data_IF_446701802963
#
_entry.id   IF_446701802963
#
_cell.length_a   1.000
_cell.length_b   1.000
_cell.length_c   1.000
_cell.angle_alpha   90.00
_cell.angle_beta   90.00
_cell.angle_gamma   90.00
#
_symmetry.space_group_name_H-M   'P 1'
#
loop_
_entity.id
_entity.type
_entity.pdbx_description
1 polymer ?
#
# COMPACT_ATOMS: atom_id res chain seq x y z
N UNK A 1 -4.51 -29.59 18.41
CA UNK A 1 -3.39 -29.41 18.30
C UNK A 1 -3.24 -28.24 17.56
N UNK A 2 -2.70 -26.90 17.75
CA UNK A 2 -2.39 -26.04 17.20
C UNK A 2 -1.21 -26.27 16.52
N UNK A 3 -0.81 -26.19 15.07
CA UNK A 3 0.49 -26.62 15.25
C UNK A 3 1.36 -25.18 14.68
N UNK A 4 2.51 -24.52 14.58
CA UNK A 4 3.30 -24.14 14.53
C UNK A 4 3.01 -22.84 13.33
N UNK A 5 2.62 -23.61 12.09
CA UNK A 5 2.23 -23.13 11.09
C UNK A 5 0.90 -22.27 10.99
N UNK A 6 0.11 -22.46 11.84
CA UNK A 6 -1.82 -22.46 11.80
C UNK A 6 -1.25 -21.26 12.31
N UNK A 7 -0.33 -21.18 14.10
CA UNK A 7 -0.16 -19.76 14.85
C UNK A 7 0.57 -18.72 13.74
N UNK A 8 1.38 -19.36 13.21
CA UNK A 8 1.89 -18.29 12.06
C UNK A 8 1.05 -17.46 11.66
N UNK A 9 0.35 -18.16 11.01
CA UNK A 9 -1.06 -17.35 9.87
C UNK A 9 -1.89 -16.72 10.83
N UNK A 10 -2.01 -17.23 11.94
CA UNK A 10 -2.78 -16.47 12.77
C UNK A 10 -2.32 -14.89 13.31
N UNK A 11 -1.12 -14.86 13.10
CA UNK A 11 -0.25 -13.98 14.67
C UNK A 11 -0.02 -12.88 12.87
N UNK A 12 -0.19 -13.74 11.57
CA UNK A 12 0.24 -12.11 10.58
C UNK A 12 -1.23 -11.54 10.24
N UNK A 13 -2.06 -12.62 9.93
CA UNK A 13 -3.61 -12.37 10.20
C UNK A 13 -4.19 -11.17 11.50
N UNK A 14 -3.86 -11.65 12.62
CA UNK A 14 -3.99 -10.87 13.65
C UNK A 14 -3.40 -9.48 13.38
N UNK A 15 -2.03 -9.14 13.10
CA UNK A 15 -1.34 -7.60 13.11
C UNK A 15 -1.92 -7.21 12.13
N UNK A 16 -2.28 -7.68 10.90
CA UNK A 16 -3.14 -7.27 9.87
C UNK A 16 -4.78 -6.37 9.67
N UNK A 17 -5.54 -7.25 10.89
CA UNK A 17 -6.66 -6.67 11.31
C UNK A 17 -6.59 -5.97 12.31
N UNK A 18 -5.53 -6.03 13.28
CA UNK A 18 -5.57 -5.03 14.30
C UNK A 18 -4.68 -3.47 14.21
N UNK A 19 -3.69 -3.42 13.39
CA UNK A 19 -3.63 -2.48 12.43
C UNK A 19 -4.73 -2.35 12.24
N UNK A 20 -5.33 -2.18 11.29
CA UNK A 20 -7.11 -1.55 10.94
C UNK A 20 -7.53 -0.98 12.35
N UNK A 21 -7.88 -1.96 12.76
CA UNK A 21 -8.99 -1.40 13.83
C UNK A 21 -8.47 -0.49 15.02
N UNK A 22 -6.94 -0.79 15.42
CA UNK A 22 -6.01 0.52 15.98
C UNK A 22 -5.52 1.61 15.14
N UNK A 23 -5.95 2.09 14.29
CA UNK A 23 -5.43 2.77 13.24
C UNK A 23 -4.08 2.94 13.31
N UNK A 24 -2.92 1.92 13.16
CA UNK A 24 -1.42 1.46 12.91
C UNK A 24 -1.26 1.42 11.31
N UNK A 25 -2.39 1.54 10.69
CA UNK A 25 -1.86 1.37 9.02
C UNK A 25 -1.06 2.01 8.96
N UNK A 26 -0.98 3.48 8.85
CA UNK A 26 0.11 3.96 8.85
C UNK A 26 1.69 3.78 9.07
N UNK A 27 1.88 3.48 10.68
CA UNK A 27 3.21 3.40 11.04
C UNK A 27 3.85 1.93 10.41
N UNK A 28 2.81 0.88 9.89
CA UNK A 28 2.72 -0.48 9.30
C UNK A 28 3.30 -0.16 7.48
N UNK A 29 3.01 0.84 6.59
CA UNK A 29 3.21 1.28 5.69
C UNK A 29 5.01 1.74 5.69
N UNK A 30 5.12 3.06 6.49
CA UNK A 30 6.03 3.22 7.04
C UNK A 30 7.27 2.47 7.34
N UNK A 31 7.17 1.41 8.24
CA UNK A 31 7.72 0.20 8.37
C UNK A 31 8.33 -0.43 6.63
N UNK A 32 7.27 -1.29 5.69
CA UNK A 32 7.19 -1.72 4.94
C UNK A 32 8.06 -1.11 3.95
N UNK A 33 7.99 0.20 3.41
CA UNK A 33 8.57 1.34 2.36
C UNK A 33 9.78 1.73 3.10
N UNK A 34 10.07 1.95 4.00
CA UNK A 34 11.41 2.25 5.09
C UNK A 34 12.03 0.98 4.56
N UNK A 35 11.93 0.19 4.91
CA UNK A 35 12.47 -1.35 4.56
C UNK A 35 12.74 -1.86 3.44
N UNK A 36 11.92 -1.52 2.28
CA UNK A 36 12.05 -1.67 1.35
C UNK A 36 13.24 -0.48 0.87
N UNK A 37 13.30 0.40 1.28
CA UNK A 37 13.93 1.34 0.16
C UNK A 37 15.62 1.01 1.40
N UNK A 38 15.56 0.67 2.36
CA UNK A 38 16.97 0.32 2.63
C UNK A 38 17.53 -0.98 1.88
N UNK A 39 16.71 -1.73 1.98
CA UNK A 39 16.79 -3.28 0.77
C UNK A 39 17.23 -2.58 -0.78
N UNK A 40 17.00 -1.87 -1.31
CA UNK A 40 16.99 -1.10 -2.70
C UNK A 40 18.18 -0.61 -2.43
N UNK A 41 18.55 0.40 -1.31
CA UNK A 41 19.94 1.44 -1.34
C UNK A 41 20.88 -0.20 -0.93
N UNK A 42 20.59 -0.63 0.11
CA UNK A 42 21.14 -1.72 0.42
C UNK A 42 22.26 -2.77 -0.87
N UNK A 43 21.63 -2.71 -1.74
CA UNK A 43 21.17 -3.72 -3.39
C UNK A 43 22.40 -2.65 -3.82
N UNK A 44 22.54 -1.76 -4.32
CA UNK A 44 23.36 -0.66 -4.60
C UNK A 44 24.74 -0.76 -3.90
N UNK A 45 24.86 -0.76 -2.55
CA UNK A 45 26.00 0.07 -2.11
C UNK A 45 26.55 -1.58 -1.24
N UNK A 46 26.16 -2.23 -1.16
CA UNK A 46 26.21 -3.43 -0.51
C UNK A 46 26.90 -3.58 0.94
N UNK A 47 26.82 -2.59 1.16
CA UNK A 47 27.57 -2.20 2.85
C UNK A 47 26.27 -1.27 3.38
N UNK A 48 25.47 -2.32 4.77
CA UNK A 48 24.93 -1.84 5.48
C UNK A 48 24.76 -0.45 5.95
N UNK A 49 26.12 -0.02 6.62
CA UNK A 49 25.82 1.28 6.88
C UNK A 49 25.55 2.78 6.10
N UNK A 50 26.67 2.20 4.78
CA UNK A 50 26.13 3.12 3.92
C UNK A 50 24.80 3.02 3.32
N UNK A 51 23.74 2.38 3.32
CA UNK A 51 22.74 1.77 3.30
C UNK A 51 21.68 2.95 3.81
N UNK A 52 21.92 2.64 5.15
CA UNK A 52 21.38 3.68 6.21
C UNK A 52 21.84 5.07 6.29
N UNK A 53 22.95 5.84 5.82
CA UNK A 53 23.07 6.78 5.28
C UNK A 53 22.61 7.33 4.49
N UNK A 54 22.69 6.54 3.06
CA UNK A 54 22.16 7.10 2.39
C UNK A 54 20.57 7.23 2.24
N UNK A 55 19.83 6.31 2.88
CA UNK A 55 18.22 6.44 3.26
C UNK A 55 17.99 7.92 4.07
N UNK A 56 18.61 7.81 5.14
CA UNK A 56 18.71 9.06 6.32
C UNK A 56 18.48 10.32 5.11
N UNK A 57 19.48 10.41 4.30
CA UNK A 57 19.36 11.72 2.87
C UNK A 57 17.84 11.21 2.71
N UNK A 58 17.54 10.40 1.74
CA UNK A 58 16.34 10.29 0.79
C UNK A 58 15.19 10.53 2.11
N UNK A 59 14.99 10.12 3.45
CA UNK A 59 13.71 10.60 4.33
C UNK A 59 14.25 11.93 4.25
N UNK A 60 15.40 13.00 4.68
CA UNK A 60 15.04 14.29 4.91
C UNK A 60 15.09 14.78 3.22
N UNK A 61 15.48 13.83 2.32
CA UNK A 61 14.60 15.05 1.18
C UNK A 61 13.58 14.68 1.03
N UNK A 62 12.79 13.91 1.37
CA UNK A 62 11.13 13.37 1.39
C UNK A 62 10.58 14.41 2.07
N UNK A 63 11.15 14.20 3.34
CA UNK A 63 10.47 15.60 4.10
C UNK A 63 10.36 17.15 3.65
N UNK A 64 11.84 17.25 3.45
CA UNK A 64 11.87 18.42 2.96
C UNK A 64 10.58 18.94 1.65
N UNK A 65 11.04 17.92 0.95
CA UNK A 65 9.83 17.54 -0.34
C UNK A 65 8.56 17.96 -0.31
N UNK A 66 8.40 16.95 1.24
CA UNK A 66 6.67 17.61 1.65
C UNK A 66 6.18 18.73 2.19
N UNK A 67 7.42 19.14 3.19
CA UNK A 67 7.25 20.81 3.44
C UNK A 67 7.03 21.72 1.83
N UNK A 68 7.93 21.48 0.93
CA UNK A 68 8.28 22.49 0.13
C UNK A 68 6.39 21.92 -0.71
N UNK A 69 6.11 21.14 -0.91
CA UNK A 69 4.54 20.71 -1.72
C UNK A 69 3.55 21.44 -1.03
N UNK A 70 3.98 21.14 0.53
CA UNK A 70 2.72 21.91 1.02
C UNK A 70 2.71 22.93 0.82
N UNK A 71 3.98 24.10 0.96
CA UNK A 71 3.74 25.13 1.05
C UNK A 71 3.29 25.74 -0.36
N UNK A 72 3.72 25.17 -1.93
CA UNK A 72 3.30 25.59 -3.05
C UNK A 72 1.89 25.14 -3.28
N UNK A 73 0.76 24.30 -2.92
CA UNK A 73 -0.24 23.92 -2.82
C UNK A 73 -0.96 25.11 -2.13
N UNK A 74 -0.46 25.16 -1.01
CA UNK A 74 -0.78 26.45 -0.03
C UNK A 74 -1.45 27.88 -0.80
N UNK A 75 -0.40 27.86 -1.12
CA UNK A 75 0.08 29.44 -2.18
C UNK A 75 -0.47 29.21 -3.12
N UNK A 76 -0.67 28.04 -4.40
CA UNK A 76 -1.07 28.02 -5.35
C UNK A 76 -3.02 27.86 -5.22
N UNK A 77 -3.20 27.57 -4.16
CA UNK A 77 -4.90 27.02 -4.25
C UNK A 77 -5.47 28.42 -4.29
N UNK A 78 -5.56 29.60 -3.62
CA UNK A 78 -6.71 30.68 -3.96
C UNK A 78 -6.06 31.09 -5.63
N UNK A 79 -4.85 30.97 -6.11
CA UNK A 79 -4.78 32.11 -7.57
C UNK A 79 -5.32 30.88 -8.45
N UNK A 80 -5.36 29.40 -8.54
CA UNK A 80 -5.77 28.34 -9.00
C UNK A 80 -7.68 28.73 -9.05
N UNK A 81 -7.92 28.53 -7.76
CA UNK A 81 -9.70 28.61 -7.05
C UNK A 81 -9.98 30.10 -7.67
N UNK A 82 -9.43 31.24 -7.43
CA UNK A 82 -9.60 32.59 -8.22
C UNK A 82 -9.77 32.84 -9.62
N UNK A 83 -9.03 31.99 -10.45
CA UNK A 83 -9.17 31.61 -11.67
C UNK A 83 -9.98 30.60 -12.67
N UNK A 84 -10.21 29.83 -11.51
CA UNK A 84 -10.59 28.32 -12.21
C UNK A 84 -12.14 28.47 -12.29
N UNK A 85 -12.86 29.20 -10.96
CA UNK A 85 -14.38 29.14 -10.53
C UNK A 85 -15.12 29.92 -11.32
N UNK A 86 -14.42 31.03 -11.99
CA UNK A 86 -14.97 32.16 -12.64
C UNK A 86 -15.41 31.35 -14.36
N UNK A 87 -13.73 31.21 -14.80
CA UNK A 87 -14.26 30.32 -16.25
C UNK A 87 -15.09 29.21 -15.98
N UNK A 88 -15.19 28.31 -14.70
CA UNK A 88 -16.13 27.26 -14.82
C UNK A 88 -17.21 27.70 -15.37
N UNK A 89 -17.91 28.83 -14.05
CA UNK A 89 -18.97 29.13 -13.55
C UNK A 89 -19.41 29.91 -15.09
N UNK A 90 -18.72 30.84 -15.93
CA UNK A 90 -18.97 31.25 -17.29
C UNK A 90 -19.13 29.91 -18.50
N UNK A 91 -18.57 29.28 -18.14
CA UNK A 91 -18.67 27.76 -19.21
C UNK A 91 -20.28 27.12 -18.79
N UNK A 92 -20.93 27.40 -17.55
CA UNK A 92 -21.52 26.67 -16.94
C UNK A 92 -22.79 27.36 -17.15
N UNK A 93 -23.08 28.62 -16.81
CA UNK A 93 -23.99 29.76 -17.57
C UNK A 93 -24.14 29.65 -18.90
N UNK A 94 -23.55 29.64 -20.12
CA UNK A 94 -23.47 29.30 -21.34
C UNK A 94 -24.25 28.21 -22.15
N UNK A 95 -24.29 27.36 -21.04
CA UNK A 95 -24.77 26.31 -21.37
C UNK A 95 -26.22 25.90 -20.46
N UNK A 96 -26.82 27.50 -19.50
CA UNK A 96 -27.79 27.05 -18.84
C UNK A 96 -27.75 25.91 -17.58
N UNK A 97 -26.63 25.29 -17.16
CA UNK A 97 -26.02 24.55 -16.12
C UNK A 97 -26.11 25.80 -14.46
N UNK A 98 -27.26 25.71 -13.71
CA UNK A 98 -26.99 26.30 -12.60
C UNK A 98 -26.11 26.00 -11.41
N UNK A 99 -24.21 26.74 -11.24
CA UNK A 99 -23.90 25.98 -10.31
C UNK A 99 -23.95 26.86 -8.87
N UNK A 100 -23.44 25.72 -7.80
CA UNK A 100 -24.33 26.57 -6.31
C UNK A 100 -23.28 27.40 -6.11
N UNK A 101 -21.55 28.22 -6.80
CA UNK A 101 -20.91 28.80 -6.47
C UNK A 101 -20.50 29.81 -8.06
N UNK A 102 -19.96 30.66 -7.74
CA UNK A 102 -19.71 31.42 -8.50
C UNK A 102 -17.94 32.27 -8.69
N UNK A 103 -18.03 32.30 -7.16
CA UNK A 103 -16.45 32.89 -6.89
C UNK A 103 -16.16 32.07 -5.84
N UNK A 104 -14.37 31.91 -5.40
CA UNK A 104 -13.93 31.02 -4.56
C UNK A 104 -14.39 31.45 -3.08
N UNK A 105 -15.06 32.08 -2.82
CA UNK A 105 -15.78 32.64 -1.68
C UNK A 105 -17.04 32.17 -1.27
N UNK A 106 -17.84 32.16 -2.50
CA UNK A 106 -18.97 31.76 -2.42
C UNK A 106 -19.16 29.96 -2.62
N UNK A 107 -17.59 29.16 -3.16
CA UNK A 107 -17.63 27.87 -3.02
C UNK A 107 -16.81 27.75 -1.61
N UNK A 108 -16.12 28.47 -1.03
CA UNK A 108 -15.78 28.17 0.14
C UNK A 108 -16.88 28.46 1.63
N UNK A 109 -17.73 28.97 0.97
CA UNK A 109 -18.81 29.39 2.11
C UNK A 109 -20.06 28.27 1.87
N UNK A 110 -20.33 27.30 0.37
CA UNK A 110 -21.11 26.06 0.30
C UNK A 110 -20.06 24.86 0.80
N UNK A 111 -19.28 25.14 0.93
CA UNK A 111 -17.90 23.96 1.67
C UNK A 111 -18.00 24.16 3.34
N UNK A 112 -18.04 25.56 3.70
CA UNK A 112 -18.33 25.44 4.91
C UNK A 112 -19.46 25.55 6.04
N UNK A 113 -21.22 25.91 4.86
CA UNK A 113 -22.00 25.37 5.13
C UNK A 113 -22.40 24.29 5.31
N UNK A 114 -21.26 23.06 4.34
CA UNK A 114 -21.75 21.52 4.04
C UNK A 114 -21.47 21.05 5.19
N UNK A 115 -20.07 21.59 5.81
CA UNK A 115 -19.57 21.24 6.64
C UNK A 115 -19.61 21.71 8.10
N UNK A 116 -20.50 22.32 8.87
CA UNK A 116 -21.20 22.64 9.66
C UNK A 116 -20.16 23.87 10.44
N UNK A 117 -20.95 24.99 10.67
CA UNK A 117 -20.62 25.98 11.85
C UNK A 117 -19.29 26.19 12.21
N UNK A 118 -19.21 27.62 12.24
CA UNK A 118 -17.69 28.35 12.48
C UNK A 118 -17.24 27.61 13.98
N UNK A 119 -17.63 27.15 15.36
CA UNK A 119 -17.59 27.07 16.20
C UNK A 119 -16.65 25.50 16.17
N UNK A 120 -16.67 24.81 15.35
CA UNK A 120 -15.69 23.49 15.08
C UNK A 120 -14.58 23.94 14.38
N UNK A 121 -14.28 25.03 13.78
CA UNK A 121 -13.18 25.50 12.75
C UNK A 121 -11.89 25.14 13.79
N UNK A 122 -11.48 25.83 14.71
CA UNK A 122 -10.90 26.04 15.87
C UNK A 122 -10.50 24.45 16.66
N UNK A 123 -11.35 23.58 16.60
CA UNK A 123 -11.75 22.41 16.79
C UNK A 123 -11.38 21.30 16.15
N UNK A 124 -11.00 21.85 14.72
CA UNK A 124 -11.26 21.18 13.53
C UNK A 124 -9.62 20.96 13.25
N UNK A 125 -8.84 22.68 13.56
CA UNK A 125 -7.99 22.73 13.43
C UNK A 125 -6.89 22.60 14.43
N UNK A 126 -7.55 22.05 15.96
CA UNK A 126 -6.63 21.35 16.87
C UNK A 126 -6.70 20.23 16.53
N UNK A 127 -7.49 19.76 16.23
CA UNK A 127 -7.35 18.28 15.94
C UNK A 127 -6.72 17.71 14.89
N UNK A 128 -6.72 18.44 13.83
CA UNK A 128 -6.15 18.22 12.48
C UNK A 128 -4.36 18.69 13.33
N UNK A 129 -3.96 19.51 14.40
CA UNK A 129 -2.72 19.53 14.93
C UNK A 129 -2.45 18.33 15.61
N UNK A 130 -3.33 17.62 15.99
CA UNK A 130 -2.98 16.69 17.22
C UNK A 130 -2.79 15.41 16.24
N UNK A 131 -3.77 15.03 14.88
CA UNK A 131 -3.72 14.15 14.07
C UNK A 131 -2.03 14.16 13.58
N UNK A 132 -1.79 15.32 12.77
CA UNK A 132 -0.61 15.67 12.22
C UNK A 132 1.04 15.21 12.89
N UNK A 133 0.87 15.63 14.18
CA UNK A 133 1.77 15.38 15.03
C UNK A 133 1.53 13.64 15.41
N UNK A 134 0.60 13.17 15.62
CA UNK A 134 0.49 11.66 16.03
C UNK A 134 0.91 10.74 14.74
N UNK A 135 0.88 11.34 13.81
CA UNK A 135 1.19 11.00 11.93
C UNK A 135 2.66 10.82 12.13
N UNK A 136 3.19 11.96 12.74
CA UNK A 136 4.85 11.91 12.38
C UNK A 136 5.31 11.04 13.43
N UNK A 137 4.73 11.09 14.93
CA UNK A 137 5.57 10.55 15.61
C UNK A 137 5.26 8.86 15.28
N UNK A 138 4.40 8.44 14.62
CA UNK A 138 4.11 6.92 13.86
C UNK A 138 5.21 7.06 12.84
N UNK A 139 5.59 8.00 11.89
CA UNK A 139 6.38 8.03 10.95
C UNK A 139 7.72 7.80 11.35
N UNK A 140 8.19 8.05 12.92
CA UNK A 140 9.52 8.29 13.09
C UNK A 140 9.68 6.98 13.90
N UNK A 141 8.49 6.76 14.71
CA UNK A 141 9.04 5.22 14.79
C UNK A 141 8.53 3.97 14.16
N UNK A 142 7.69 3.84 12.77
CA UNK A 142 8.11 3.04 11.50
C UNK A 142 9.20 2.94 11.14
N UNK A 143 10.21 4.34 10.47
CA UNK A 143 11.34 4.41 10.35
C UNK A 143 12.39 4.09 11.36
N UNK A 144 12.38 3.86 12.86
CA UNK A 144 13.04 2.96 13.76
C UNK A 144 13.21 1.91 13.98
N UNK A 145 11.56 1.14 13.55
CA UNK A 145 11.49 0.15 13.19
C UNK A 145 11.70 -0.75 12.49
N UNK A 146 11.74 -0.26 10.83
CA UNK A 146 12.20 -0.47 9.81
C UNK A 146 13.95 -0.97 9.71
N UNK A 147 14.62 0.58 10.89
CA UNK A 147 16.46 0.08 10.71
C UNK A 147 16.39 -1.08 11.51
N UNK A 148 16.13 -0.90 12.69
CA UNK A 148 16.23 -1.92 13.61
C UNK A 148 15.88 -3.56 12.81
N UNK A 149 15.10 -3.92 12.29
CA UNK A 149 15.12 -4.71 11.06
C UNK A 149 15.44 -5.48 10.30
N UNK A 150 16.25 -3.86 9.56
CA UNK A 150 17.03 -4.05 8.50
C UNK A 150 18.47 -4.58 9.58
N UNK A 151 18.83 -4.21 10.31
CA UNK A 151 20.34 -4.32 11.13
C UNK A 151 20.55 -5.63 11.36
N UNK A 152 18.98 -6.34 12.20
CA UNK A 152 19.06 -7.55 12.80
C UNK A 152 18.99 -8.48 11.91
N UNK A 153 18.82 -9.92 11.79
CA UNK A 153 19.33 -11.03 11.39
C UNK A 153 17.64 -12.20 11.91
N UNK A 154 16.85 -12.07 12.84
CA UNK A 154 15.98 -12.65 13.05
C UNK A 154 15.49 -12.20 14.50
N UNK A 155 13.99 -12.85 14.50
CA UNK A 155 13.09 -12.67 15.19
C UNK A 155 13.61 -12.68 16.77
N UNK A 156 14.36 -13.93 16.91
CA UNK A 156 14.98 -14.56 17.94
C UNK A 156 16.22 -14.43 18.07
N UNK A 157 16.63 -12.93 18.49
CA UNK A 157 18.29 -13.30 18.61
C UNK A 157 19.51 -13.65 19.83
N UNK A 158 18.31 -14.76 20.73
CA UNK A 158 18.86 -14.97 21.61
C UNK A 158 19.07 -17.02 21.65
N UNK A 159 18.64 -16.98 20.12
CA UNK A 159 18.42 -18.84 20.19
C UNK A 159 19.63 -19.85 20.17
N UNK A 160 20.80 -19.39 20.71
CA UNK A 160 21.70 -20.16 20.91
C UNK A 160 22.53 -20.17 22.09
N UNK A 161 21.31 -19.15 22.85
CA UNK A 161 21.50 -19.11 24.63
C UNK A 161 20.11 -19.67 25.57
N UNK A 162 19.61 -20.51 24.39
CA UNK A 162 18.29 -21.14 24.99
C UNK A 162 18.69 -22.78 25.75
N UNK A 163 18.37 -22.77 26.99
CA UNK A 163 18.70 -24.40 27.12
C UNK A 163 17.91 -24.94 26.17
N UNK A 164 16.95 -25.04 25.68
CA UNK A 164 16.27 -25.99 25.15
C UNK A 164 16.92 -25.01 23.45
N UNK A 165 17.56 -25.78 22.06
CA UNK A 165 17.67 -25.32 20.99
C UNK A 165 16.54 -24.98 20.24
N UNK A 166 15.54 -26.29 19.83
CA UNK A 166 14.20 -26.51 19.67
C UNK A 166 13.10 -26.49 20.65
N UNK A 167 12.87 -25.12 21.05
CA UNK A 167 11.63 -25.10 21.74
C UNK A 167 10.69 -24.18 20.98
N UNK A 168 9.58 -24.68 21.60
CA UNK A 168 8.55 -24.06 20.54
C UNK A 168 8.64 -22.38 20.59
N UNK A 169 9.07 -21.80 21.00
CA UNK A 169 8.92 -19.92 21.11
C UNK A 169 10.50 -19.89 19.96
N UNK A 170 11.85 -20.58 19.48
CA UNK A 170 12.48 -19.93 18.29
C UNK A 170 11.67 -20.83 17.20
N UNK A 171 10.80 -21.80 17.20
CA UNK A 171 9.95 -23.00 15.80
C UNK A 171 8.59 -21.53 15.29
N UNK A 172 8.21 -20.71 16.70
CA UNK A 172 7.07 -20.30 16.05
C UNK A 172 7.83 -18.67 15.59
N UNK A 173 9.06 -17.96 16.37
CA UNK A 173 10.04 -17.19 16.05
C UNK A 173 9.98 -17.28 13.72
N UNK A 174 10.52 -18.36 14.11
CA UNK A 174 11.01 -18.82 12.60
C UNK A 174 9.92 -18.90 11.47
N UNK A 175 8.94 -19.41 12.09
CA UNK A 175 7.61 -19.31 11.09
C UNK A 175 6.85 -18.09 10.79
N UNK A 176 6.90 -17.40 12.14
CA UNK A 176 6.12 -16.12 12.03
C UNK A 176 7.06 -15.16 10.92
N UNK A 177 8.43 -15.21 11.35
CA UNK A 177 9.82 -14.82 10.65
C UNK A 177 9.47 -14.73 8.91
N UNK A 178 9.25 -16.06 8.68
CA UNK A 178 9.00 -16.57 7.14
C UNK A 178 7.75 -15.88 6.53
N UNK A 179 6.58 -15.69 7.01
CA UNK A 179 5.27 -15.21 6.78
C UNK A 179 5.52 -13.50 6.33
N UNK A 180 6.26 -13.07 7.58
CA UNK A 180 6.65 -11.85 7.56
C UNK A 180 7.26 -11.63 6.37
N UNK A 181 8.37 -12.18 6.01
CA UNK A 181 9.44 -12.01 4.67
C UNK A 181 8.65 -12.24 3.77
N UNK A 182 7.80 -13.37 3.50
CA UNK A 182 6.90 -13.54 2.15
C UNK A 182 5.61 -12.56 2.10
N UNK A 183 5.29 -11.59 2.79
CA UNK A 183 4.44 -10.76 2.91
C UNK A 183 5.29 -9.57 2.07
N UNK A 184 6.14 -9.06 2.95
CA UNK A 184 7.26 -8.33 2.48
C UNK A 184 7.38 -8.44 1.05
N UNK A 185 7.64 -9.72 0.19
CA UNK A 185 8.13 -9.88 -0.73
C UNK A 185 6.79 -9.50 -1.90
N UNK A 186 5.33 -9.83 -1.43
CA UNK A 186 4.52 -9.17 -2.06
C UNK A 186 4.44 -8.24 -2.33
N UNK A 187 4.49 -7.38 -1.38
CA UNK A 187 4.97 -6.00 -0.95
C UNK A 187 5.70 -5.55 -1.71
N UNK A 188 7.18 -5.94 -1.36
CA UNK A 188 8.37 -5.33 -2.60
C UNK A 188 7.90 -5.53 -4.54
N UNK A 189 7.37 -6.64 -4.38
CA UNK A 189 7.08 -6.68 -6.09
C UNK A 189 5.48 -5.96 -6.20
N UNK A 190 4.74 -5.89 -5.55
CA UNK A 190 3.31 -4.85 -6.30
C UNK A 190 4.25 -3.76 -5.88
N UNK A 191 4.66 -3.30 -4.88
CA UNK A 191 4.69 -1.82 -4.61
C UNK A 191 6.12 -1.11 -5.33
N UNK A 192 6.82 -1.91 -5.68
CA UNK A 192 8.15 -1.90 -6.57
C UNK A 192 7.49 -1.95 -8.19
N UNK A 193 6.46 -2.58 -8.57
CA UNK A 193 5.86 -2.00 -9.97
C UNK A 193 5.00 -0.88 -9.63
N UNK A 194 4.22 -0.49 -9.03
CA UNK A 194 3.66 0.71 -8.78
C UNK A 194 4.10 1.75 -8.91
N UNK A 195 5.47 1.64 -8.41
CA UNK A 195 7.10 2.81 -8.14
C UNK A 195 6.69 3.09 -9.41
N UNK A 196 7.40 2.30 -10.27
CA UNK A 196 7.97 2.09 -11.55
C UNK A 196 7.00 2.52 -12.35
N UNK A 197 5.49 2.58 -12.58
CA UNK A 197 4.39 2.81 -13.05
C UNK A 197 4.10 3.98 -12.75
N UNK A 198 3.89 4.58 -11.55
CA UNK A 198 3.81 5.86 -11.42
C UNK A 198 5.28 6.81 -11.77
N UNK A 199 6.14 6.43 -11.82
CA UNK A 199 7.24 7.38 -12.13
C UNK A 199 7.14 7.51 -13.77
N UNK A 200 6.75 6.36 -15.08
CA UNK A 200 6.87 6.60 -16.09
C UNK A 200 5.39 7.11 -16.67
N UNK A 201 4.34 7.17 -16.32
CA UNK A 201 3.39 8.44 -16.04
C UNK A 201 3.64 9.60 -16.03
N UNK A 202 4.42 9.79 -14.62
CA UNK A 202 4.51 10.81 -14.30
C UNK A 202 5.53 11.61 -15.20
N UNK A 203 6.44 11.10 -15.80
CA UNK A 203 7.68 11.40 -17.20
C UNK A 203 6.90 11.82 -18.31
N UNK A 204 5.71 11.63 -18.34
CA UNK A 204 4.84 11.24 -19.78
C UNK A 204 4.03 12.37 -19.31
N UNK A 205 3.43 12.49 -18.38
CA UNK A 205 2.56 13.58 -17.79
C UNK A 205 3.62 14.93 -17.88
N UNK A 206 4.43 14.80 -17.36
CA UNK A 206 5.18 15.85 -17.15
C UNK A 206 5.70 16.49 -18.52
N UNK A 207 6.48 15.64 -19.57
CA UNK A 207 6.43 16.28 -21.05
C UNK A 207 5.29 17.05 -21.62
N UNK A 208 3.95 16.56 -21.46
CA UNK A 208 2.85 16.66 -21.98
C UNK A 208 3.11 17.82 -21.15
N UNK A 209 2.74 18.23 -19.80
CA UNK A 209 2.55 19.85 -19.17
C UNK A 209 3.37 20.53 -19.86
N UNK A 210 4.41 20.45 -19.50
CA UNK A 210 5.49 21.42 -20.12
C UNK A 210 5.38 21.71 -21.85
N UNK A 211 4.92 20.80 -22.11
CA UNK A 211 5.15 21.10 -23.65
C UNK A 211 3.19 21.97 -24.17
N UNK A 212 2.19 22.18 -23.49
CA UNK A 212 1.48 22.45 -23.17
C UNK A 212 1.38 24.07 -22.47
N UNK A 213 2.71 23.87 -21.52
CA UNK A 213 2.73 25.13 -20.87
C UNK A 213 1.64 25.66 -19.63
N UNK A 214 1.48 24.52 -19.04
CA UNK A 214 -0.02 24.32 -18.23
C UNK A 214 0.62 24.88 -17.11
N UNK A 215 -0.09 25.92 -16.80
CA UNK A 215 -0.21 26.87 -14.88
C UNK A 215 0.25 26.03 -13.79
N UNK A 216 1.12 26.32 -13.06
CA UNK A 216 1.25 25.02 -11.80
C UNK A 216 1.87 24.15 -12.51
N UNK A 217 2.63 23.42 -13.54
CA UNK A 217 3.08 22.40 -13.98
C UNK A 217 3.91 21.54 -12.83
N UNK A 218 4.69 22.43 -12.53
CA UNK A 218 5.61 21.15 -11.50
C UNK A 218 4.39 20.75 -10.17
N UNK A 219 3.93 21.78 -9.91
CA UNK A 219 2.96 21.30 -8.67
C UNK A 219 2.16 19.85 -9.04
N UNK A 220 1.54 20.06 -10.21
CA UNK A 220 0.80 19.06 -10.75
C UNK A 220 1.33 17.86 -11.19
N UNK A 221 2.61 18.13 -11.60
CA UNK A 221 3.70 16.80 -11.61
C UNK A 221 3.79 16.02 -10.37
N UNK A 222 4.49 16.52 -9.34
CA UNK A 222 4.09 16.26 -8.44
C UNK A 222 3.07 15.46 -7.54
N UNK A 223 1.75 15.80 -7.82
CA UNK A 223 0.65 15.33 -7.47
C UNK A 223 0.55 14.21 -8.20
N UNK A 224 0.70 14.31 -9.66
CA UNK A 224 0.45 12.69 -10.49
C UNK A 224 2.01 11.75 -9.63
N UNK A 225 2.93 11.88 -9.54
CA UNK A 225 3.42 11.15 -8.73
C UNK A 225 2.83 10.50 -7.24
N UNK A 226 2.63 11.53 -6.52
CA UNK A 226 2.22 10.57 -5.51
C UNK A 226 1.09 10.01 -5.31
N UNK A 227 0.12 10.75 -6.33
CA UNK A 227 -1.53 9.92 -6.52
C UNK A 227 -1.16 8.62 -7.37
N UNK A 228 -0.48 8.46 -7.92
CA UNK A 228 -0.20 7.33 -8.95
C UNK A 228 0.67 6.27 -7.99
N UNK A 229 1.14 6.29 -6.84
CA UNK A 229 1.27 5.18 -5.85
C UNK A 229 0.13 4.96 -5.01
N UNK A 230 -0.92 5.33 -5.53
CA UNK A 230 -2.48 4.77 -4.82
C UNK A 230 -3.10 4.13 -6.31
N UNK A 231 -3.01 2.37 -6.28
CA UNK A 231 -3.49 2.09 -7.47
C UNK A 231 -4.96 2.24 -7.74
N UNK A 232 -5.11 2.66 -9.15
CA UNK A 232 -6.74 3.20 -9.80
C UNK A 232 -6.95 4.32 -9.35
N UNK A 233 -7.33 4.34 -7.87
CA UNK A 233 -7.91 5.84 -7.57
C UNK A 233 -7.00 7.06 -7.59
N UNK A 234 -5.57 6.87 -7.69
CA UNK A 234 -4.61 7.89 -7.69
C UNK A 234 -5.12 8.64 -8.87
N UNK A 235 -4.66 7.90 -9.90
CA UNK A 235 -4.50 7.85 -11.69
C UNK A 235 -5.72 9.00 -11.64
N UNK A 236 -7.29 8.92 -11.24
CA UNK A 236 -8.52 9.05 -11.24
C UNK A 236 -8.40 10.70 -10.56
N UNK A 237 -7.85 10.78 -9.78
CA UNK A 237 -7.79 11.89 -8.93
C UNK A 237 -6.84 13.08 -9.42
N UNK A 238 -5.28 12.55 -9.80
CA UNK A 238 -4.54 13.14 -10.57
C UNK A 238 -5.05 13.78 -12.45
N UNK A 239 -5.60 12.92 -12.90
CA UNK A 239 -6.38 13.17 -13.84
C UNK A 239 -7.17 14.16 -14.13
N UNK A 240 -8.31 14.41 -12.93
CA UNK A 240 -9.50 15.24 -13.01
C UNK A 240 -8.77 16.17 -12.73
N UNK A 241 -7.69 16.60 -11.53
CA UNK A 241 -7.17 17.94 -11.47
C UNK A 241 -6.68 18.19 -12.98
N UNK A 242 -5.62 17.45 -13.29
CA UNK A 242 -5.10 18.25 -14.58
C UNK A 242 -6.22 18.68 -15.57
N UNK A 243 -7.16 18.08 -15.81
CA UNK A 243 -7.77 18.10 -17.08
C UNK A 243 -8.99 19.82 -16.33
N UNK A 244 -9.20 19.60 -14.82
CA UNK A 244 -9.77 20.77 -14.53
C UNK A 244 -8.63 22.20 -14.57
N UNK A 245 -7.24 22.19 -14.16
CA UNK A 245 -6.76 22.69 -14.72
C UNK A 245 -6.30 23.37 -15.94
N UNK A 246 -6.20 22.63 -16.83
CA UNK A 246 -6.42 23.03 -18.12
C UNK A 246 -8.23 23.17 -18.81
N UNK A 247 -8.83 23.41 -18.46
CA UNK A 247 -10.13 23.93 -18.43
C UNK A 247 -10.31 25.26 -18.14
N UNK A 248 -9.09 25.93 -16.98
CA UNK A 248 -9.30 27.56 -16.97
C UNK A 248 -8.58 28.10 -17.84
N UNK A 249 -7.79 26.97 -18.85
CA UNK A 249 -6.68 27.83 -19.38
C UNK A 249 -7.82 27.95 -20.52
N UNK A 250 -8.28 26.66 -21.63
CA UNK A 250 -9.00 26.72 -22.83
C UNK A 250 -9.63 25.34 -22.61
N UNK A 251 -10.60 25.44 -23.34
CA UNK A 251 -11.41 24.24 -23.09
C UNK A 251 -10.89 23.11 -24.49
N UNK A 252 -10.19 23.77 -25.16
CA UNK A 252 -9.53 22.93 -26.67
C UNK A 252 -8.26 22.30 -25.80
N UNK A 253 -7.66 22.63 -24.54
CA UNK A 253 -6.77 22.29 -23.90
C UNK A 253 -7.25 21.10 -22.85
N UNK A 254 -8.23 21.37 -22.35
CA UNK A 254 -9.05 20.61 -21.53
C UNK A 254 -9.08 18.97 -22.46
N UNK A 255 -9.88 19.56 -23.60
CA UNK A 255 -10.47 17.92 -24.49
C UNK A 255 -8.78 17.57 -24.79
N UNK A 256 -7.79 18.21 -25.21
CA UNK A 256 -6.09 17.34 -25.24
C UNK A 256 -6.09 16.61 -24.15
N UNK A 257 -6.01 17.72 -23.17
CA UNK A 257 -5.30 16.81 -21.74
C UNK A 257 -6.00 15.67 -21.40
N UNK A 258 -7.23 15.06 -21.57
CA UNK A 258 -8.81 14.68 -21.72
C UNK A 258 -8.12 13.38 -22.42
N UNK A 259 -8.07 13.53 -23.89
CA UNK A 259 -7.68 12.58 -24.44
C UNK A 259 -6.09 12.00 -24.58
N UNK A 260 -4.71 12.84 -24.24
CA UNK A 260 -3.70 12.10 -23.82
C UNK A 260 -3.89 11.77 -22.30
N UNK A 261 -4.56 11.54 -21.27
CA UNK A 261 -4.63 11.13 -20.37
C UNK A 261 -5.22 9.81 -20.23
N UNK A 262 -6.69 9.78 -21.31
CA UNK A 262 -7.38 8.65 -21.84
C UNK A 262 -5.78 7.24 -22.61
N UNK A 263 -4.90 8.31 -23.30
CA UNK A 263 -3.97 7.15 -23.54
C UNK A 263 -3.04 7.16 -22.84
N UNK A 264 -2.30 7.90 -22.07
CA UNK A 264 -1.38 7.04 -20.50
C UNK A 264 -2.19 6.00 -19.89
N UNK A 265 -3.43 6.28 -19.62
CA UNK A 265 -4.35 5.14 -18.99
C UNK A 265 -4.33 3.63 -19.19
N UNK A 266 -4.64 3.78 -21.05
CA UNK A 266 -4.26 2.61 -21.70
C UNK A 266 -2.54 2.27 -21.66
N UNK A 267 -1.79 3.20 -21.88
CA UNK A 267 -0.67 2.66 -21.75
C UNK A 267 -0.06 2.24 -20.34
N UNK A 268 -0.43 2.40 -19.15
CA UNK A 268 -0.69 1.94 -17.93
C UNK A 268 -1.42 0.53 -17.68
N UNK A 269 -2.62 0.08 -18.24
CA UNK A 269 -2.91 -1.06 -18.60
C UNK A 269 -1.72 -1.80 -19.17
N UNK A 270 -1.22 -1.14 -20.07
CA UNK A 270 -0.21 -2.36 -21.17
C UNK A 270 0.94 -2.54 -20.35
N UNK A 271 1.53 -1.25 -19.47
CA UNK A 271 2.89 -1.32 -18.53
C UNK A 271 2.58 -2.56 -17.70
N UNK A 272 1.33 -2.23 -16.59
CA UNK A 272 0.69 -3.29 -15.90
C UNK A 272 1.33 -4.72 -16.09
N UNK A 273 0.42 -4.83 -17.93
CA UNK A 273 0.59 -6.12 -17.92
C UNK A 273 1.96 -6.93 -18.40
N UNK A 274 2.72 -6.09 -18.98
CA UNK A 274 4.23 -6.62 -18.82
C UNK A 274 5.01 -6.30 -17.78
N UNK A 275 5.11 -5.35 -16.92
CA UNK A 275 6.00 -5.47 -15.74
C UNK A 275 5.77 -5.86 -14.47
N UNK A 276 4.21 -6.30 -14.52
CA UNK A 276 3.77 -7.80 -13.31
C UNK A 276 3.61 -9.22 -13.89
N UNK A 277 3.69 -9.05 -15.56
CA UNK A 277 3.30 -10.19 -16.35
C UNK A 277 2.60 -11.12 -15.43
N UNK A 278 1.93 -12.33 -16.05
CA UNK A 278 1.12 -13.45 -15.80
C UNK A 278 1.34 -13.95 -14.64
N UNK A 279 2.19 -13.70 -13.92
CA UNK A 279 2.10 -13.99 -12.19
C UNK A 279 1.35 -13.26 -11.72
N UNK A 280 0.75 -12.13 -11.39
CA UNK A 280 -0.01 -11.10 -10.94
C UNK A 280 -1.35 -10.86 -11.46
N UNK A 281 -1.55 -11.56 -12.31
CA UNK A 281 -3.04 -11.40 -12.66
C UNK A 281 -4.37 -11.55 -11.79
N UNK A 282 -4.68 -10.76 -11.06
CA UNK A 282 -5.78 -11.22 -9.99
C UNK A 282 -6.87 -10.35 -11.06
N UNK A 283 -8.13 -11.21 -10.76
CA UNK A 283 -9.42 -10.52 -11.20
C UNK A 283 -9.46 -8.96 -11.17
N UNK A 284 -10.25 -8.21 -11.78
CA UNK A 284 -10.41 -6.68 -11.90
C UNK A 284 -11.08 -6.86 -10.75
N UNK A 285 -12.59 -7.67 -10.67
CA UNK A 285 -13.39 -7.71 -9.97
C UNK A 285 -13.01 -7.95 -8.16
N UNK A 286 -11.81 -8.43 -7.93
CA UNK A 286 -11.39 -9.18 -7.15
C UNK A 286 -10.52 -7.86 -6.38
N UNK A 287 -10.11 -7.64 -7.44
CA UNK A 287 -9.05 -6.06 -6.96
C UNK A 287 -9.64 -5.03 -6.49
N UNK A 288 -11.04 -4.82 -7.06
CA UNK A 288 -11.81 -3.78 -6.85
C UNK A 288 -12.77 -4.28 -5.29
N UNK A 289 -12.82 -5.27 -5.00
CA UNK A 289 -13.57 -5.60 -3.74
C UNK A 289 -12.36 -5.19 -3.01
N UNK A 290 -11.43 -6.19 -3.28
CA UNK A 290 -10.08 -5.93 -2.32
C UNK A 290 -10.03 -4.31 -1.53
N UNK A 291 -10.07 -3.17 -2.65
CA UNK A 291 -9.44 -2.27 -2.40
C UNK A 291 -10.70 -1.34 -1.58
N UNK A 292 -12.27 -1.91 -1.58
CA UNK A 292 -13.35 -1.14 -1.07
C UNK A 292 -13.14 -1.85 0.54
N UNK A 293 -12.32 -2.98 0.63
CA UNK A 293 -12.67 -3.56 2.06
C UNK A 293 -11.27 -2.87 2.70
N UNK A 294 -10.09 -2.81 2.22
CA UNK A 294 -8.91 -2.39 2.39
C UNK A 294 -9.17 -0.31 2.78
N UNK A 295 -9.57 0.34 2.09
CA UNK A 295 -10.34 1.57 1.75
C UNK A 295 -10.84 1.66 3.84
N UNK A 296 -12.02 1.17 3.64
CA UNK A 296 -13.12 0.93 4.98
C UNK A 296 -12.04 0.18 6.36
N UNK A 297 -11.30 -0.38 6.39
CA UNK A 297 -10.43 -1.06 7.29
C UNK A 297 -9.48 0.09 7.18
N UNK A 298 -8.93 0.46 6.55
CA UNK A 298 -7.21 0.97 7.23
C UNK A 298 -7.63 2.59 6.27
N UNK A 299 -8.23 3.27 5.58
CA UNK A 299 -8.28 4.63 4.77
C UNK A 299 -7.49 4.48 3.52
N UNK A 300 -6.66 5.30 3.52
CA UNK A 300 -5.64 5.16 2.31
C UNK A 300 -4.48 4.56 2.48
N UNK A 301 -4.21 4.36 3.26
CA UNK A 301 -3.19 2.97 3.87
C UNK A 301 -3.87 1.86 3.43
N UNK A 302 -4.77 1.26 3.63
CA UNK A 302 -5.65 0.26 3.06
C UNK A 302 -5.74 -0.26 1.66
N UNK A 303 -6.19 1.17 0.66
CA UNK A 303 -6.13 1.31 -0.72
C UNK A 303 -4.80 0.62 -1.11
N UNK A 304 -3.37 1.01 -0.63
CA UNK A 304 -2.34 0.66 -1.29
C UNK A 304 -2.08 -0.66 -0.57
N UNK A 305 -2.40 -1.00 0.62
CA UNK A 305 -2.09 -2.71 1.29
C UNK A 305 -3.09 -3.81 0.53
N UNK A 306 -4.08 -3.08 -0.02
CA UNK A 306 -4.86 -4.19 -0.64
C UNK A 306 -4.76 -5.40 -1.48
N UNK A 307 -3.87 -4.17 -2.87
CA UNK A 307 -3.35 -5.67 -3.58
C UNK A 307 -2.27 -6.08 -3.11
N UNK A 308 -1.57 -5.62 -1.93
CA UNK A 308 -0.64 -6.38 -1.64
C UNK A 308 -1.11 -7.54 -0.57
N UNK A 309 -1.76 -7.63 -0.36
CA UNK A 309 -2.72 -8.61 0.71
C UNK A 309 -3.31 -10.06 -0.21
N UNK A 310 -3.91 -9.63 -1.27
CA UNK A 310 -4.36 -10.05 -2.18
C UNK A 310 -3.23 -10.79 -2.89
N UNK A 311 -2.26 -10.16 -3.35
CA UNK A 311 -1.23 -10.68 -3.75
C UNK A 311 -0.56 -11.73 -3.37
N UNK A 312 -0.06 -11.18 -1.91
CA UNK A 312 0.13 -12.96 -0.79
C UNK A 312 -0.31 -13.52 -0.45
N UNK A 313 -1.79 -13.43 -0.43
CA UNK A 313 -3.14 -14.34 -0.11
C UNK A 313 -2.93 -15.78 -1.39
N UNK A 314 -2.88 -14.77 -2.78
CA UNK A 314 -2.68 -15.84 -4.13
C UNK A 314 -1.81 -16.29 -3.78
N UNK A 315 -0.23 -15.75 -3.68
CA UNK A 315 0.98 -16.83 -3.90
C UNK A 315 1.01 -18.11 -2.43
N UNK A 316 0.51 -17.54 -1.57
CA UNK A 316 0.56 -18.41 -0.42
C UNK A 316 -0.01 -19.59 -1.10
N UNK A 317 -1.59 -19.15 -1.40
CA UNK A 317 -2.87 -20.05 -1.67
C UNK A 317 -2.12 -21.07 -3.21
N UNK A 318 -1.36 -20.71 -3.99
CA UNK A 318 -0.50 -21.22 -5.13
C UNK A 318 0.99 -22.59 -4.50
N UNK A 319 1.14 -21.91 -3.06
CA UNK A 319 2.10 -23.26 -2.71
C UNK A 319 1.61 -24.24 -2.07
N UNK A 320 0.30 -24.15 -1.11
CA UNK A 320 -0.21 -25.31 -1.03
C UNK A 320 -0.75 -26.30 -1.57
N UNK A 321 -0.43 -27.46 -1.48
CA UNK A 321 -0.42 -28.50 -2.10
C UNK A 321 -1.84 -29.21 -1.68
N UNK A 322 -3.00 -29.31 -2.25
CA UNK A 322 -4.02 -29.68 -2.04
C UNK A 322 -4.15 -31.58 -2.83
N UNK A 323 -4.07 -32.28 -2.08
CA UNK A 323 -4.45 -33.69 -2.55
C UNK A 323 -5.74 -33.99 -2.67
N UNK A 324 -6.13 -34.68 -3.57
CA UNK A 324 -7.75 -35.53 -4.37
C UNK A 324 -8.15 -36.24 -2.66
N UNK A 325 -9.39 -35.68 -3.15
CA UNK A 325 -9.88 -36.71 -1.87
C UNK A 325 -9.62 -38.52 -1.67
N UNK A 326 -9.66 -38.80 -3.20
CA UNK A 326 -9.23 -40.17 -3.56
C UNK A 326 -7.41 -40.67 -3.25
N UNK A 327 -6.82 -39.81 -3.86
CA UNK A 327 -5.28 -40.35 -3.30
C UNK A 327 -5.01 -40.17 -2.06
N UNK A 328 -5.58 -39.39 -0.94
CA UNK A 328 -5.98 -39.69 0.32
C UNK A 328 -6.51 -41.00 1.11
N UNK A 329 -7.62 -40.97 0.63
CA UNK A 329 -8.17 -43.07 0.60
C UNK A 329 -7.22 -43.84 0.36
N UNK A 330 -6.35 -43.92 -1.00
CA UNK A 330 -5.55 -45.04 -1.23
C UNK A 330 -3.94 -44.96 -0.05
N UNK A 331 -3.80 -43.78 0.30
CA UNK A 331 -2.44 -43.89 0.88
C UNK A 331 -2.95 -44.28 2.72
N UNK A 332 -4.41 -43.99 3.12
CA UNK A 332 -5.02 -44.39 4.09
C UNK A 332 -5.22 -46.11 4.72
N UNK A 333 -4.75 -46.50 2.96
CA UNK A 333 -5.50 -47.90 2.95
C UNK A 333 -4.55 -48.55 2.62
N UNK A 334 -3.66 -48.07 1.50
CA UNK A 334 -2.19 -48.48 1.80
C UNK A 334 -1.21 -48.69 3.07
N UNK A 335 -1.25 -48.01 3.90
CA UNK A 335 -0.81 -47.78 5.63
C UNK A 335 -1.48 -48.60 6.44
N UNK A 336 -2.96 -49.22 6.00
CA UNK A 336 -3.55 -50.15 6.99
C UNK A 336 -2.90 -51.52 6.73
N UNK A 337 -3.03 -51.68 5.64
CA UNK A 337 -1.53 -53.13 4.99
C UNK A 337 -0.69 -52.73 5.21
N UNK A 338 -0.08 -52.03 5.62
CA UNK A 338 1.47 -52.10 6.00
C UNK A 338 1.62 -52.18 7.53
N UNK A 339 0.40 -52.21 8.41
CA UNK A 339 0.86 -52.12 9.98
C UNK A 339 0.68 -53.79 9.89
N UNK A 340 2.01 -53.74 10.99
CA UNK A 340 1.97 -55.82 11.55
C UNK A 340 1.06 -56.22 12.01
N UNK A 341 0.99 -57.34 11.92
CA UNK A 341 -0.57 -57.85 12.41
C UNK A 341 -0.58 -57.62 14.26
N UNK A 342 -1.20 -57.18 14.96
CA UNK A 342 -0.56 -57.09 16.47
C UNK A 342 -0.79 -58.28 16.75
N UNK A 343 0.36 -59.13 17.66
CA UNK A 343 0.74 -59.88 17.91
C UNK A 343 -0.48 -60.87 18.87
N UNK A 344 -0.71 -61.87 18.46
CA UNK A 344 -1.70 -62.55 19.43
C UNK A 344 -0.77 -63.19 20.21
N UNK A 345 -0.98 -62.66 21.47
CA UNK A 345 -0.37 -62.90 22.72
C UNK A 345 -0.61 -64.39 22.83
N UNK A 346 0.72 -65.30 23.37
CA UNK A 346 0.32 -66.76 23.58
C UNK A 346 0.00 -67.22 24.82
N UNK A 347 -0.97 -67.57 25.04
CA UNK A 347 -1.67 -68.21 26.73
C UNK A 347 -0.47 -68.84 27.31
N UNK A 348 -0.14 -68.33 28.48
CA UNK A 348 1.36 -68.61 28.97
C UNK A 348 0.56 -70.73 29.32
N UNK A 349 2.02 -71.35 29.36
CA UNK A 349 1.64 -72.64 29.49
C UNK A 349 2.24 -73.00 31.39
N UNK A 350 1.43 -73.45 32.12
CA UNK A 350 0.91 -73.74 33.23
C UNK A 350 1.62 -74.63 33.70
N UNK A 351 2.82 -73.92 34.87
CA UNK A 351 3.83 -74.97 35.20
C UNK A 351 2.81 -76.27 36.22
N UNK A 352 3.21 -77.14 36.03
CA UNK A 352 2.84 -78.22 36.74
C UNK A 352 3.78 -78.78 37.31
N UNK A 353 4.14 -79.16 38.91
CA UNK A 353 4.91 -80.14 39.43
C UNK A 353 6.29 -79.38 39.73
#
# INVERSE_FOLDING_TARGET
MITPARLSYGVLAVTIILSGLLHLSVPLLVVLFSYFALRQLYFLTKRKWLALILFGIVVAGIATAAVFLTRAVVLALPNVADTSIPSASAWAQKRQIELPFTDFESLRQVVIDTLGQEANYLRNVANLARSTTAVLVFCVLGIVAAGSLFIKTGLDPYRGTHRVKNNLYSICCDKVSTRFRDFYRSFATVMGAQIMISFINTVLTAIFLVAVRLPHAPLLIAVTFLCGLVPIVGNLISNTIIVFVALTVSLKLAIGALVFLIAIHKLEYLLNSKIIGDRIRNPVWLTLIALIIGERLMGIPGLILAPVVLNYLRVEMLTVEVRPAQERVELVESRAHESPPVGRTRPSASFRS
#
